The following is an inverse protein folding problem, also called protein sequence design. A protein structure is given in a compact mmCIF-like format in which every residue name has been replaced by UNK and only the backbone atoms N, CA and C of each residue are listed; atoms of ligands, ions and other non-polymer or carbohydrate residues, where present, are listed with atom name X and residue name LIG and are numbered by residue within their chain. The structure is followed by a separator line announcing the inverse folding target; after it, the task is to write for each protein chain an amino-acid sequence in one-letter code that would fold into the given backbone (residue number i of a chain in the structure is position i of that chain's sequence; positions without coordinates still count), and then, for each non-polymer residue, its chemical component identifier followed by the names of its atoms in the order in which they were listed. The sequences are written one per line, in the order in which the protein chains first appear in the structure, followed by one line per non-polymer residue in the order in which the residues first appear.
data_IF_682807302534
#
_entry.id   IF_682807302534
#
_cell.length_a   1.000
_cell.length_b   1.000
_cell.length_c   1.000
_cell.angle_alpha   90.00
_cell.angle_beta   90.00
_cell.angle_gamma   90.00
#
_symmetry.space_group_name_H-M   'P 1'
#
loop_
_entity.id
_entity.type
_entity.pdbx_description
1 polymer ?
#
# COMPACT_ATOMS: atom_id res chain seq x y z
N UNK A 1 -6.01 -14.20 -33.51
CA UNK A 1 -5.86 -12.44 -33.98
C UNK A 1 -4.44 -12.30 -34.14
N UNK A 2 -4.00 -11.90 -35.27
CA UNK A 2 -2.35 -11.42 -35.59
C UNK A 2 -1.77 -10.54 -34.45
N UNK A 3 -0.89 -10.74 -33.45
CA UNK A 3 -0.60 -9.15 -32.41
C UNK A 3 -1.08 -9.56 -30.72
N UNK A 4 -1.19 -9.97 -29.99
CA UNK A 4 -1.54 -10.13 -28.90
C UNK A 4 -1.49 -8.44 -28.47
N UNK A 5 -2.72 -8.32 -28.14
CA UNK A 5 -2.97 -6.64 -27.25
C UNK A 5 -2.31 -6.33 -25.89
N UNK A 6 -1.25 -7.04 -25.68
CA UNK A 6 -0.43 -7.13 -24.49
C UNK A 6 0.50 -5.74 -24.63
N UNK A 7 1.37 -5.05 -24.11
CA UNK A 7 2.57 -4.49 -24.07
C UNK A 7 3.62 -5.45 -24.43
N UNK A 8 4.51 -4.94 -25.55
CA UNK A 8 5.93 -5.60 -25.67
C UNK A 8 6.68 -5.53 -24.55
N UNK A 9 6.16 -4.57 -23.23
CA UNK A 9 6.91 -4.07 -22.18
C UNK A 9 6.09 -3.51 -21.26
N UNK A 10 7.04 -3.45 -19.81
CA UNK A 10 6.32 -2.93 -18.60
C UNK A 10 6.19 -1.57 -18.88
N UNK A 11 5.00 -0.76 -18.73
CA UNK A 11 3.88 0.42 -18.78
C UNK A 11 5.15 1.03 -18.07
N UNK A 12 5.60 2.27 -18.70
CA UNK A 12 6.24 3.52 -17.31
C UNK A 12 5.57 4.09 -16.77
N UNK A 13 5.84 4.04 -15.51
CA UNK A 13 4.97 4.74 -14.95
C UNK A 13 4.18 4.13 -13.98
N UNK A 14 3.61 3.00 -14.00
CA UNK A 14 3.14 2.27 -13.24
C UNK A 14 3.91 1.62 -11.89
N UNK A 15 3.10 1.95 -10.91
CA UNK A 15 3.27 1.23 -9.19
C UNK A 15 3.30 -0.05 -9.58
N UNK A 16 4.31 -0.85 -9.98
CA UNK A 16 4.19 -2.34 -9.70
C UNK A 16 4.14 -3.01 -8.11
N UNK A 17 4.04 -4.30 -8.54
CA UNK A 17 4.18 -4.87 -6.84
C UNK A 17 5.45 -4.92 -6.15
N UNK A 18 6.68 -4.85 -6.96
CA UNK A 18 7.69 -4.95 -6.27
C UNK A 18 8.47 -3.47 -6.25
N UNK A 19 7.86 -2.70 -7.07
CA UNK A 19 8.31 -1.06 -6.27
C UNK A 19 7.06 -0.45 -5.28
N UNK A 20 5.87 -1.06 -4.89
CA UNK A 20 5.17 -0.73 -4.06
C UNK A 20 5.50 -1.22 -2.60
N UNK A 21 6.22 -2.82 -3.13
CA UNK A 21 6.74 -3.57 -1.52
C UNK A 21 8.27 -2.65 -1.18
N UNK A 22 8.90 -2.52 -2.11
CA UNK A 22 9.93 -1.47 -1.90
C UNK A 22 9.71 -0.52 -1.15
N UNK A 23 9.14 0.50 -0.98
CA UNK A 23 8.76 1.67 -0.80
C UNK A 23 7.84 1.08 1.03
N UNK A 24 6.62 0.35 0.99
CA UNK A 24 5.70 0.03 2.04
C UNK A 24 6.14 -0.42 2.91
N UNK A 25 6.97 -1.88 2.34
CA UNK A 25 7.77 -2.72 3.73
C UNK A 25 8.30 -1.83 4.72
N UNK A 26 9.73 -1.57 4.21
CA UNK A 26 10.19 -0.53 5.48
C UNK A 26 9.55 0.44 6.20
N UNK A 27 8.64 0.88 5.34
CA UNK A 27 7.97 2.28 5.80
C UNK A 27 6.62 1.37 7.44
N UNK A 28 6.40 0.24 6.81
CA UNK A 28 5.19 -0.60 7.77
C UNK A 28 6.10 -0.94 8.75
N UNK A 29 7.31 -1.57 8.54
CA UNK A 29 7.99 -2.05 9.13
C UNK A 29 8.57 -1.05 11.02
N UNK A 30 8.56 -0.12 10.37
CA UNK A 30 9.10 0.91 11.65
C UNK A 30 7.82 1.34 11.94
N UNK A 31 6.82 1.66 11.55
CA UNK A 31 5.56 1.88 11.91
C UNK A 31 5.14 0.81 13.29
N UNK A 32 5.13 -0.54 12.64
CA UNK A 32 4.80 -1.92 13.63
C UNK A 32 6.02 -1.58 14.63
N UNK A 33 7.32 -1.88 15.09
CA UNK A 33 8.22 -1.22 15.50
C UNK A 33 8.02 -0.65 16.46
N UNK A 34 7.72 1.14 16.31
CA UNK A 34 6.92 1.94 17.08
C UNK A 34 6.04 1.49 17.90
N UNK A 35 4.90 1.17 17.24
CA UNK A 35 3.97 0.64 17.72
C UNK A 35 3.87 -0.80 18.65
N UNK A 36 4.52 -1.64 19.01
CA UNK A 36 5.22 -2.42 19.24
C UNK A 36 5.93 -1.69 20.56
N UNK A 37 6.99 -1.02 20.50
CA UNK A 37 7.42 -0.45 21.45
C UNK A 37 6.59 0.20 22.67
N UNK A 38 5.86 0.69 22.50
CA UNK A 38 4.59 1.52 23.05
C UNK A 38 3.13 1.14 23.38
N UNK A 39 3.25 0.02 23.44
CA UNK A 39 2.00 -1.19 22.88
C UNK A 39 0.44 -0.03 22.51
N UNK A 40 0.81 0.41 21.39
CA UNK A 40 -0.45 0.92 21.06
C UNK A 40 -0.57 0.42 19.24
N UNK A 41 -0.08 -1.50 19.16
CA UNK A 41 -0.60 -1.65 17.69
C UNK A 41 -2.23 -1.48 17.51
N UNK A 42 -2.70 -1.40 18.50
CA UNK A 42 -4.39 -1.43 18.10
C UNK A 42 -5.29 -0.03 17.61
N UNK A 43 -4.30 1.00 18.23
CA UNK A 43 -4.71 1.94 18.18
C UNK A 43 -4.29 2.58 16.90
N UNK A 44 -2.94 1.66 16.06
CA UNK A 44 -2.30 2.09 14.91
C UNK A 44 -3.42 1.52 13.92
N UNK A 45 -3.52 0.33 14.08
CA UNK A 45 -4.74 -0.83 12.96
C UNK A 45 -5.86 -0.11 12.96
N UNK A 46 -6.59 0.81 14.14
CA UNK A 46 -7.58 1.23 13.99
C UNK A 46 -7.96 2.57 13.21
N UNK A 47 -6.86 3.31 13.34
CA UNK A 47 -6.72 4.51 12.79
C UNK A 47 -6.33 4.25 11.38
N UNK A 48 -5.38 3.18 10.81
CA UNK A 48 -5.29 2.32 9.65
C UNK A 48 -6.81 2.39 8.89
N UNK A 49 -7.51 1.58 9.92
CA UNK A 49 -8.54 0.77 9.23
C UNK A 49 -10.03 2.72 9.17
N UNK A 50 -9.93 3.43 9.74
CA UNK A 50 -10.50 4.67 9.93
C UNK A 50 -10.05 5.03 9.20
N UNK A 51 -8.69 5.75 8.17
CA UNK A 51 -8.33 6.24 7.37
C UNK A 51 -8.96 5.75 5.64
N UNK A 52 -8.80 4.58 5.95
CA UNK A 52 -9.01 3.55 4.49
C UNK A 52 -10.57 3.74 4.51
N UNK A 53 -11.61 3.55 5.70
CA UNK A 53 -13.14 3.76 5.46
C UNK A 53 -13.41 5.09 4.47
N UNK A 54 -12.70 6.27 5.45
CA UNK A 54 -12.83 7.59 4.96
C UNK A 54 -13.01 7.88 3.66
N UNK A 55 -11.51 7.24 3.00
CA UNK A 55 -10.82 7.14 1.44
C UNK A 55 -11.82 6.41 0.42
N UNK A 56 -12.02 5.26 1.24
CA UNK A 56 -13.58 4.46 0.74
C UNK A 56 -14.74 5.62 0.14
N UNK A 57 -15.89 6.14 1.20
CA UNK A 57 -16.79 6.97 1.45
C UNK A 57 -16.34 7.80 0.37
N UNK A 58 -15.22 8.66 0.55
CA UNK A 58 -14.96 10.26 -0.30
C UNK A 58 -14.89 10.06 -1.56
N UNK A 59 -13.88 8.33 -2.26
CA UNK A 59 -14.15 7.73 -3.29
C UNK A 59 -15.38 7.57 -3.96
N UNK A 60 -15.97 8.93 -4.66
CA UNK A 60 -17.52 9.27 -5.58
C UNK A 60 -17.07 7.55 -6.60
#
# INVERSE_FOLDING_TARGET
MPGSPYFDGTPKGLLTWPKLLKIGLPMMSIVILIGWRYDILIEILLCISIALMFVSVLRK
#
